data_IF_421853301261
#
_entry.id   IF_421853301261
#
_cell.length_a   1.000
_cell.length_b   1.000
_cell.length_c   1.000
_cell.angle_alpha   90.00
_cell.angle_beta   90.00
_cell.angle_gamma   90.00
#
_symmetry.space_group_name_H-M   'P 1'
#
loop_
_entity.id
_entity.type
_entity.pdbx_description
1 polymer ?
#
# COMPACT_ATOMS: atom_id res chain seq x y z
N UNK A 1 128.07 41.12 -94.81
CA UNK A 1 126.73 41.48 -94.62
C UNK A 1 126.42 40.09 -94.13
N UNK A 2 125.56 40.41 -93.02
CA UNK A 2 124.14 40.73 -92.45
C UNK A 2 123.72 39.10 -92.69
N UNK A 3 123.12 38.47 -91.58
CA UNK A 3 121.66 39.47 -90.81
C UNK A 3 121.97 38.67 -89.43
N UNK A 4 121.27 39.54 -88.47
CA UNK A 4 120.69 38.66 -86.85
C UNK A 4 119.33 38.45 -86.84
N UNK A 5 119.72 37.40 -85.89
CA UNK A 5 118.24 36.45 -86.17
C UNK A 5 117.11 36.97 -84.92
N UNK A 6 116.30 37.69 -85.07
CA UNK A 6 115.57 38.28 -84.59
C UNK A 6 114.85 36.64 -84.17
N UNK A 7 114.46 36.42 -82.55
CA UNK A 7 113.56 35.88 -81.60
C UNK A 7 112.14 36.25 -81.59
N UNK A 8 111.28 35.68 -82.00
CA UNK A 8 110.13 36.34 -81.93
C UNK A 8 109.17 36.35 -80.23
N UNK A 9 108.30 37.02 -79.99
CA UNK A 9 107.95 37.18 -78.89
C UNK A 9 106.99 36.47 -78.20
N UNK A 10 107.31 35.31 -77.04
CA UNK A 10 106.00 34.49 -77.22
C UNK A 10 104.78 34.72 -77.20
N UNK A 11 103.74 34.34 -77.54
CA UNK A 11 102.08 34.68 -77.35
C UNK A 11 102.00 34.24 -76.01
N UNK A 12 100.47 35.32 -75.04
CA UNK A 12 100.36 35.38 -73.70
C UNK A 12 98.89 34.32 -74.43
N UNK A 13 98.77 33.59 -73.10
CA UNK A 13 97.59 32.51 -73.15
C UNK A 13 96.25 33.18 -72.07
N UNK A 14 95.37 33.72 -73.28
CA UNK A 14 94.19 34.11 -72.43
C UNK A 14 93.56 32.58 -72.72
N UNK A 15 92.50 32.45 -70.98
CA UNK A 15 92.13 31.85 -70.59
C UNK A 15 90.37 32.03 -71.15
N UNK A 16 89.56 30.97 -72.30
CA UNK A 16 88.20 31.51 -72.35
C UNK A 16 87.28 31.14 -71.32
N UNK A 17 86.35 32.31 -71.07
CA UNK A 17 85.67 32.26 -69.84
C UNK A 17 84.60 31.13 -70.13
N UNK A 18 84.25 30.08 -69.22
CA UNK A 18 83.66 29.48 -69.42
C UNK A 18 81.53 29.59 -69.30
N UNK A 19 81.21 29.93 -70.39
CA UNK A 19 79.86 30.08 -70.41
C UNK A 19 79.07 28.94 -70.15
N UNK A 20 78.14 29.41 -69.09
CA UNK A 20 76.94 28.08 -69.22
C UNK A 20 76.74 26.89 -69.31
N UNK A 21 76.93 26.06 -68.37
CA UNK A 21 76.45 24.54 -68.73
C UNK A 21 74.42 24.42 -68.71
N UNK A 22 74.15 23.74 -70.14
CA UNK A 22 72.54 23.93 -70.50
C UNK A 22 72.39 22.23 -70.08
N UNK A 23 71.65 22.28 -69.04
CA UNK A 23 71.14 21.31 -68.48
C UNK A 23 69.97 19.97 -69.62
N UNK A 24 70.61 18.66 -70.36
CA UNK A 24 69.87 18.70 -71.47
C UNK A 24 68.03 17.90 -71.14
N UNK A 25 67.37 18.72 -72.01
CA UNK A 25 66.02 18.95 -71.74
C UNK A 25 65.23 17.44 -72.11
N UNK A 26 66.22 16.12 -72.50
CA UNK A 26 65.43 15.08 -72.60
C UNK A 26 65.46 14.18 -71.23
N UNK A 27 63.76 13.60 -71.52
CA UNK A 27 63.36 12.62 -70.42
C UNK A 27 64.42 11.65 -70.04
N UNK A 28 64.57 11.60 -68.90
CA UNK A 28 65.37 10.27 -68.16
C UNK A 28 64.44 8.82 -67.88
N UNK A 29 64.88 7.62 -68.77
CA UNK A 29 63.95 6.71 -68.86
C UNK A 29 64.60 5.64 -67.82
N UNK A 30 64.19 6.24 -66.73
CA UNK A 30 64.79 5.28 -65.51
C UNK A 30 64.29 4.63 -64.86
N UNK A 31 64.18 3.08 -65.74
CA UNK A 31 63.88 2.07 -66.23
C UNK A 31 65.12 0.91 -65.65
N UNK A 32 64.99 0.42 -64.23
CA UNK A 32 66.28 -0.86 -64.32
C UNK A 32 65.48 -2.14 -64.48
N UNK A 33 66.58 -3.15 -64.46
CA UNK A 33 66.17 -4.74 -64.95
C UNK A 33 65.79 -5.40 -63.57
N UNK A 34 65.99 -4.23 -62.42
CA UNK A 34 65.01 -4.84 -60.89
C UNK A 34 64.04 -4.68 -60.29
N UNK A 35 63.77 -3.09 -61.00
CA UNK A 35 61.90 -2.53 -61.21
C UNK A 35 60.92 -3.53 -62.34
N UNK A 36 61.44 -4.14 -62.95
CA UNK A 36 60.83 -4.57 -64.16
C UNK A 36 61.45 -6.20 -63.56
N UNK A 37 61.88 -6.70 -62.92
CA UNK A 37 62.16 -8.19 -62.57
C UNK A 37 61.36 -8.23 -61.42
N UNK A 38 61.08 -7.59 -59.89
CA UNK A 38 60.61 -7.92 -59.07
C UNK A 38 59.23 -7.20 -58.82
N UNK A 39 58.52 -7.22 -59.55
CA UNK A 39 57.50 -6.60 -58.76
C UNK A 39 56.43 -8.00 -58.38
N UNK A 40 56.01 -7.61 -57.52
CA UNK A 40 55.81 -8.39 -56.41
C UNK A 40 54.41 -9.04 -56.96
N UNK A 41 54.09 -10.23 -57.56
CA UNK A 41 53.15 -11.48 -57.57
C UNK A 41 52.00 -11.46 -57.16
N UNK A 42 50.74 -11.69 -57.48
CA UNK A 42 49.51 -11.48 -56.20
C UNK A 42 49.49 -12.50 -56.39
N UNK A 43 49.49 -13.21 -55.05
CA UNK A 43 49.35 -14.91 -54.57
C UNK A 43 48.02 -14.70 -53.85
N UNK A 44 47.33 -16.26 -54.08
CA UNK A 44 45.95 -16.28 -54.30
C UNK A 44 45.91 -17.28 -52.68
N UNK A 45 45.03 -16.41 -51.94
CA UNK A 45 44.59 -16.71 -50.55
C UNK A 45 44.68 -18.41 -50.28
N UNK A 46 45.48 -18.88 -49.43
CA UNK A 46 44.99 -20.84 -49.52
C UNK A 46 43.89 -21.15 -48.66
N UNK A 47 42.82 -22.10 -49.37
CA UNK A 47 41.85 -22.49 -48.55
C UNK A 47 42.45 -23.16 -47.49
N UNK A 48 41.39 -23.25 -46.09
CA UNK A 48 41.64 -23.42 -45.08
C UNK A 48 41.30 -24.92 -44.85
N UNK A 49 42.08 -25.89 -44.86
CA UNK A 49 41.69 -27.04 -44.35
C UNK A 49 41.15 -27.70 -43.22
N UNK A 50 40.75 -26.64 -42.01
CA UNK A 50 40.14 -26.57 -40.69
C UNK A 50 38.95 -26.64 -41.10
N UNK A 51 38.33 -28.06 -40.08
CA UNK A 51 36.97 -28.13 -40.16
C UNK A 51 36.37 -26.66 -39.38
N UNK A 52 34.50 -26.69 -39.79
CA UNK A 52 34.10 -25.88 -39.48
C UNK A 52 33.97 -26.25 -37.89
N UNK A 53 33.78 -25.22 -36.93
CA UNK A 53 33.03 -26.18 -35.40
C UNK A 53 31.62 -25.68 -35.70
N UNK A 54 31.07 -26.94 -35.49
CA UNK A 54 29.62 -27.05 -35.34
C UNK A 54 29.49 -27.22 -33.40
N UNK A 55 28.51 -26.67 -33.02
CA UNK A 55 28.11 -26.98 -31.89
C UNK A 55 27.23 -28.37 -31.63
N UNK A 56 27.45 -29.32 -30.96
CA UNK A 56 27.30 -30.28 -29.98
C UNK A 56 26.30 -30.26 -28.95
N UNK A 57 24.93 -30.02 -28.85
CA UNK A 57 24.63 -30.06 -27.43
C UNK A 57 24.86 -31.35 -26.61
N UNK A 58 25.16 -31.63 -25.43
CA UNK A 58 24.58 -32.62 -25.06
C UNK A 58 23.29 -33.38 -24.86
N UNK A 59 23.36 -34.59 -24.97
CA UNK A 59 22.03 -35.43 -24.81
C UNK A 59 21.43 -35.55 -23.40
N UNK A 60 22.39 -35.15 -22.30
CA UNK A 60 21.91 -35.31 -20.67
C UNK A 60 20.95 -34.00 -20.05
N UNK A 61 19.96 -35.22 -19.52
CA UNK A 61 18.73 -33.71 -19.33
C UNK A 61 20.11 -33.28 -17.95
N UNK A 62 19.02 -32.05 -18.04
CA UNK A 62 19.58 -31.01 -16.34
C UNK A 62 18.84 -31.51 -14.95
N UNK A 63 19.33 -31.63 -13.89
CA UNK A 63 18.80 -31.68 -12.61
C UNK A 63 17.79 -30.14 -12.64
N UNK A 64 16.75 -30.06 -12.25
CA UNK A 64 16.18 -28.73 -12.46
C UNK A 64 15.30 -28.78 -11.04
N UNK A 65 14.95 -30.23 -10.25
CA UNK A 65 15.11 -29.70 -8.85
C UNK A 65 15.58 -29.00 -8.08
N UNK A 66 15.57 -27.81 -7.04
CA UNK A 66 15.95 -27.19 -6.50
C UNK A 66 16.26 -27.51 -4.98
N UNK A 67 16.91 -27.83 -3.80
CA UNK A 67 16.25 -27.45 -2.64
C UNK A 67 15.30 -27.14 -1.85
N UNK A 68 14.95 -26.00 -2.23
CA UNK A 68 13.21 -25.65 -2.00
C UNK A 68 12.27 -26.09 -2.47
N UNK A 69 12.58 -26.81 -3.39
CA UNK A 69 11.22 -28.02 -4.04
C UNK A 69 11.41 -29.10 -2.66
N UNK A 70 12.62 -29.70 -2.59
CA UNK A 70 12.72 -30.74 -1.80
C UNK A 70 12.67 -30.14 -0.59
N UNK A 71 12.63 -28.83 0.18
CA UNK A 71 12.35 -29.04 1.53
C UNK A 71 11.18 -28.29 2.18
N UNK A 72 10.38 -28.39 0.91
CA UNK A 72 9.26 -27.15 1.17
C UNK A 72 8.34 -27.82 0.54
N UNK A 73 7.79 -29.37 1.09
CA UNK A 73 6.73 -30.09 0.39
C UNK A 73 5.40 -29.14 0.59
N UNK A 74 4.23 -29.39 0.32
CA UNK A 74 2.85 -28.63 0.72
C UNK A 74 2.33 -29.57 2.07
N UNK A 75 2.43 -29.40 3.43
CA UNK A 75 2.14 -30.17 4.25
C UNK A 75 0.86 -30.24 4.43
N UNK A 76 0.07 -30.78 5.04
CA UNK A 76 -1.46 -31.02 5.11
C UNK A 76 -1.81 -30.64 6.80
N UNK A 77 -2.77 -29.46 6.53
CA UNK A 77 -2.51 -28.45 8.25
C UNK A 77 -3.33 -29.10 8.93
N UNK A 78 -3.39 -29.60 9.74
CA UNK A 78 -4.25 -30.19 10.75
C UNK A 78 -5.82 -29.01 11.09
N UNK A 79 -6.95 -29.55 11.28
CA UNK A 79 -8.27 -28.47 11.42
C UNK A 79 -7.80 -28.18 13.08
N UNK A 80 -8.31 -27.01 12.88
CA UNK A 80 -8.26 -26.31 14.78
C UNK A 80 -9.43 -26.74 15.51
N UNK A 81 -8.57 -27.65 16.76
CA UNK A 81 -9.47 -27.63 17.81
C UNK A 81 -10.38 -26.82 18.17
N UNK A 82 -11.95 -26.91 18.09
CA UNK A 82 -12.70 -26.02 18.64
C UNK A 82 -13.78 -26.56 20.68
N UNK A 83 -13.42 -25.77 21.22
CA UNK A 83 -13.79 -26.15 22.38
C UNK A 83 -15.40 -26.05 22.03
N UNK A 84 -15.87 -27.01 22.84
CA UNK A 84 -17.48 -27.38 22.85
C UNK A 84 -18.13 -26.18 24.00
N UNK A 85 -19.12 -25.95 23.20
CA UNK A 85 -19.79 -24.46 23.91
C UNK A 85 -20.60 -25.47 25.07
N UNK A 86 -20.20 -25.02 26.12
CA UNK A 86 -20.95 -25.34 27.55
C UNK A 86 -22.35 -24.90 27.75
N UNK A 87 -23.42 -25.37 26.98
CA UNK A 87 -24.66 -24.84 27.66
C UNK A 87 -24.91 -24.39 29.13
N UNK A 88 -24.94 -22.85 29.24
CA UNK A 88 -25.48 -22.26 30.80
C UNK A 88 -26.82 -23.22 31.11
N UNK A 89 -26.75 -23.69 32.45
CA UNK A 89 -28.36 -24.61 33.22
C UNK A 89 -28.24 -23.36 34.68
N UNK A 90 -28.96 -22.38 34.29
CA UNK A 90 -29.55 -21.66 36.03
C UNK A 90 -30.14 -22.29 36.95
N UNK A 91 -29.99 -22.11 37.31
CA UNK A 91 -30.36 -22.47 38.56
C UNK A 91 -31.98 -22.15 38.90
N UNK A 92 -32.89 -23.01 39.57
CA UNK A 92 -34.57 -22.77 39.55
C UNK A 92 -34.58 -21.56 41.00
N UNK A 93 -35.18 -20.32 40.19
CA UNK A 93 -34.74 -19.65 41.93
C UNK A 93 -36.34 -20.08 43.01
N UNK A 94 -36.42 -20.28 44.00
CA UNK A 94 -36.61 -21.13 45.47
C UNK A 94 -37.72 -20.24 46.08
N UNK A 95 -37.07 -18.55 45.87
CA UNK A 95 -37.16 -17.65 46.77
C UNK A 95 -38.99 -17.41 47.37
N UNK A 96 -38.96 -17.53 48.33
CA UNK A 96 -40.18 -17.02 48.62
C UNK A 96 -41.25 -15.55 48.56
N UNK A 97 -40.26 -14.82 48.70
CA UNK A 97 -40.89 -13.31 48.89
C UNK A 97 -40.93 -12.66 49.54
N UNK A 98 -41.21 -13.78 51.05
CA UNK A 98 -41.99 -13.16 52.30
C UNK A 98 -41.61 -12.19 53.24
N UNK A 99 -41.79 -11.44 53.50
CA UNK A 99 -40.79 -10.27 54.20
C UNK A 99 -42.12 -10.42 55.56
N UNK A 100 -40.86 -10.18 56.60
CA UNK A 100 -41.44 -9.98 58.33
C UNK A 100 -42.93 -8.98 57.92
N UNK A 101 -42.99 -8.07 57.78
CA UNK A 101 -44.07 -6.73 57.46
C UNK A 101 -44.87 -7.62 56.92
N UNK A 102 -44.77 -8.13 55.58
CA UNK A 102 -46.03 -8.74 55.01
C UNK A 102 -46.82 -9.74 55.52
N UNK A 103 -46.07 -10.50 56.70
CA UNK A 103 -46.45 -11.67 57.29
C UNK A 103 -47.17 -10.71 58.70
N UNK A 104 -46.00 -10.41 58.96
CA UNK A 104 -46.92 -9.70 60.24
C UNK A 104 -47.87 -8.45 60.70
N UNK A 105 -48.03 -8.06 59.18
CA UNK A 105 -49.21 -7.12 59.35
C UNK A 105 -50.20 -7.45 58.36
N UNK A 106 -50.95 -8.24 58.85
CA UNK A 106 -52.14 -8.39 57.47
C UNK A 106 -53.55 -7.25 57.79
N UNK A 107 -54.50 -6.98 57.11
CA UNK A 107 -55.48 -6.37 57.31
C UNK A 107 -56.78 -7.35 58.23
N UNK A 108 -56.98 -6.99 59.39
CA UNK A 108 -57.95 -7.49 60.43
C UNK A 108 -59.00 -6.68 59.94
N UNK A 109 -60.43 -7.05 60.17
CA UNK A 109 -61.49 -7.53 59.92
C UNK A 109 -61.76 -7.12 61.42
N UNK A 110 -62.27 -6.23 61.89
CA UNK A 110 -62.90 -5.65 62.83
C UNK A 110 -64.33 -5.40 62.88
N UNK A 111 -65.20 -5.44 63.84
CA UNK A 111 -66.48 -5.10 63.66
C UNK A 111 -66.37 -3.45 64.17
N UNK A 112 -67.29 -2.94 63.58
CA UNK A 112 -67.32 -1.39 64.16
C UNK A 112 -68.02 -0.88 64.99
N UNK A 113 -67.55 0.05 65.73
CA UNK A 113 -67.88 -0.14 67.65
C UNK A 113 -69.67 0.20 67.55
N UNK A 114 -70.27 -0.49 68.53
CA UNK A 114 -71.67 -0.25 69.22
C UNK A 114 -71.88 1.48 69.11
N UNK A 115 -72.74 1.76 69.02
CA UNK A 115 -72.60 3.49 69.86
C UNK A 115 -73.56 3.41 70.85
N UNK A 116 -73.21 4.61 71.75
CA UNK A 116 -73.53 4.50 73.32
C UNK A 116 -74.47 5.86 73.12
N UNK A 117 -75.45 5.88 72.06
CA UNK A 117 -76.25 7.37 71.93
C UNK A 117 -77.38 6.41 73.05
N UNK A 118 -77.84 7.84 74.25
CA UNK A 118 -79.27 7.33 75.02
C UNK A 118 -80.06 7.26 73.55
N UNK A 119 -80.94 6.25 74.39
CA UNK A 119 -82.24 6.59 73.33
C UNK A 119 -82.79 7.76 73.86
N UNK A 120 -83.80 8.30 72.36
CA UNK A 120 -84.40 9.60 72.33
C UNK A 120 -85.74 9.63 73.19
N UNK A 121 -86.17 9.52 74.40
CA UNK A 121 -87.32 9.60 74.91
C UNK A 121 -87.81 11.14 74.79
N UNK A 122 -89.35 10.76 74.03
CA UNK A 122 -90.57 12.29 73.79
C UNK A 122 -90.82 12.55 75.01
N UNK A 123 -90.47 13.50 75.03
CA UNK A 123 -90.67 14.45 76.41
C UNK A 123 -92.02 15.20 75.84
N UNK A 124 -93.36 14.18 76.15
CA UNK A 124 -94.74 15.34 75.90
C UNK A 124 -94.38 16.88 76.62
N UNK A 125 -94.30 17.49 75.64
CA UNK A 125 -94.52 18.95 76.04
C UNK A 125 -96.30 19.81 76.82
N UNK A 126 -96.21 20.44 77.99
CA UNK A 126 -97.31 20.56 78.87
C UNK A 126 -98.57 21.42 77.87
N UNK A 127 -99.44 21.33 78.69
CA UNK A 127 -100.34 21.96 77.80
C UNK A 127 -100.15 24.06 77.39
N UNK A 128 -100.34 24.33 76.24
CA UNK A 128 -100.08 25.33 75.84
C UNK A 128 -101.39 26.31 76.09
N UNK A 129 -101.58 27.21 76.70
CA UNK A 129 -102.15 28.30 76.89
C UNK A 129 -102.42 29.52 75.81
N UNK A 130 -102.96 29.34 74.74
CA UNK A 130 -103.08 30.42 73.98
C UNK A 130 -104.27 31.61 74.42
N UNK A 131 -103.42 31.97 75.64
CA UNK A 131 -103.92 33.44 76.06
C UNK A 131 -102.98 34.68 75.66
N UNK A 132 -103.91 35.07 74.76
CA UNK A 132 -103.22 36.66 74.39
C UNK A 132 -103.86 37.71 74.86
N UNK A 133 -103.68 38.83 75.03
CA UNK A 133 -104.03 39.93 75.56
C UNK A 133 -105.53 40.56 74.73
N UNK A 134 -104.98 40.70 73.05
CA UNK A 134 -105.83 41.39 72.25
C UNK A 134 -107.03 40.17 72.24
N UNK A 135 -106.72 38.96 72.35
CA UNK A 135 -108.28 37.95 72.40
C UNK A 135 -109.57 38.62 73.46
N UNK A 136 -108.57 39.00 74.43
CA UNK A 136 -109.81 39.16 75.60
C UNK A 136 -109.27 40.95 75.59
N UNK A 137 -109.34 41.66 75.22
CA UNK A 137 -109.92 42.70 75.46
C UNK A 137 -110.92 43.39 74.47
N UNK A 138 -110.80 42.70 73.02
CA UNK A 138 -111.69 42.68 71.80
C UNK A 138 -113.18 41.96 71.60
N UNK A 139 -113.82 41.70 72.68
CA UNK A 139 -114.97 41.07 72.41
C UNK A 139 -115.84 41.95 71.49
N UNK A 140 -116.62 40.82 70.40
CA UNK A 140 -118.10 41.55 69.71
C UNK A 140 -118.66 41.99 70.25
N UNK A 141 -118.73 43.38 70.20
CA UNK A 141 -119.77 44.63 70.40
C UNK A 141 -121.02 44.22 69.46
N UNK A 142 -122.27 44.19 70.40
CA UNK A 142 -123.30 44.22 69.27
C UNK A 142 -124.20 45.63 68.71
N UNK A 143 -124.21 45.75 67.82
CA UNK A 143 -125.03 46.88 67.30
C UNK A 143 -126.44 47.41 67.56
#
# INVERSE_FOLDING_TARGET
MSYPQEEAPRPERVKPKHTSHIDPDAPFYGRTTAGDAFVGAPQPKRESMRPKAVYKPSGARMETVTTAALDYPIHEVQARERRAVVEYKPTKDDRDWATTDNVAFTKHNAPPPKPFKPAAEFVSGGKFYDATEARDQFPEKHA
#
